data_IF_846433655601
#
_entry.id   IF_846433655601
#
_cell.length_a   1.000
_cell.length_b   1.000
_cell.length_c   1.000
_cell.angle_alpha   90.00
_cell.angle_beta   90.00
_cell.angle_gamma   90.00
#
_symmetry.space_group_name_H-M   'P 1'
#
loop_
_entity.id
_entity.type
_entity.pdbx_description
1 polymer ?
#
# COMPACT_ATOMS: atom_id res chain seq x y z
N UNK A 1 3.17 13.85 -13.57
CA UNK A 1 2.66 12.39 -13.88
C UNK A 1 3.50 11.58 -12.69
N UNK A 2 4.54 11.40 -12.66
CA UNK A 2 5.46 10.43 -11.91
C UNK A 2 5.37 11.07 -9.92
N UNK A 3 5.22 12.26 -9.74
CA UNK A 3 4.72 12.39 -8.33
C UNK A 3 3.86 11.81 -8.05
N UNK A 4 2.84 11.73 -8.82
CA UNK A 4 0.66 11.05 -8.19
C UNK A 4 1.54 9.34 -8.21
N UNK A 5 1.93 9.00 -9.36
CA UNK A 5 2.14 7.73 -9.47
C UNK A 5 3.11 7.27 -7.68
N UNK A 6 4.11 7.68 -8.00
CA UNK A 6 4.69 7.97 -6.40
C UNK A 6 3.84 8.06 -4.91
N UNK A 7 3.75 9.35 -5.06
CA UNK A 7 2.15 9.27 -3.83
C UNK A 7 1.59 8.12 -3.81
N UNK A 8 0.53 7.47 -4.85
CA UNK A 8 -0.26 6.91 -4.83
C UNK A 8 0.44 4.90 -4.50
N UNK A 9 1.72 5.00 -4.89
CA UNK A 9 2.71 3.40 -4.10
C UNK A 9 3.13 3.93 -2.64
N UNK A 10 3.50 5.32 -2.45
CA UNK A 10 3.29 5.23 -0.92
C UNK A 10 2.07 4.87 -0.26
N UNK A 11 0.87 5.26 -0.81
CA UNK A 11 -0.19 4.69 0.03
C UNK A 11 -0.40 3.77 -0.18
N UNK A 12 -0.26 2.76 -0.87
CA UNK A 12 -0.07 1.31 -0.81
C UNK A 12 1.36 1.04 -0.13
N UNK A 13 2.32 1.26 0.63
CA UNK A 13 3.33 0.84 0.75
C UNK A 13 2.62 0.91 2.80
N UNK A 14 1.88 2.44 2.57
CA UNK A 14 1.16 2.32 4.25
C UNK A 14 0.90 1.68 4.46
N UNK A 15 0.11 0.83 3.73
CA UNK A 15 -0.94 -0.85 3.85
C UNK A 15 -0.45 -1.63 4.67
N UNK A 16 1.27 -1.93 3.87
CA UNK A 16 1.82 -2.99 4.58
C UNK A 16 2.44 -2.76 5.85
N UNK A 17 2.45 -1.46 5.95
CA UNK A 17 2.60 -1.14 7.46
C UNK A 17 1.67 -1.15 8.30
N UNK A 18 0.89 -0.78 8.04
CA UNK A 18 -0.39 -0.85 9.31
C UNK A 18 -0.74 -2.30 8.88
N UNK A 19 -0.73 -3.20 8.35
CA UNK A 19 -0.78 -5.21 8.26
C UNK A 19 0.49 -5.58 9.43
N UNK A 20 1.66 -4.60 8.76
CA UNK A 20 2.76 -5.14 10.32
C UNK A 20 2.63 -5.04 11.21
N UNK A 21 2.11 -3.55 11.74
CA UNK A 21 1.83 -2.92 13.00
C UNK A 21 0.58 -3.27 13.98
N UNK A 22 -0.46 -4.48 12.93
CA UNK A 22 -1.67 -4.65 13.39
C UNK A 22 -1.15 -6.14 13.51
N UNK A 23 0.07 -7.07 12.95
CA UNK A 23 0.54 -8.12 12.90
C UNK A 23 1.29 -7.84 14.75
N UNK A 24 2.08 -7.49 14.66
CA UNK A 24 2.54 -7.40 16.04
C UNK A 24 1.83 -6.68 17.46
N UNK A 25 0.33 -6.58 16.80
CA UNK A 25 -0.11 -5.83 18.21
C UNK A 25 -1.05 -7.31 18.46
N UNK A 26 -1.26 -8.46 17.63
CA UNK A 26 -2.25 -9.57 17.56
C UNK A 26 -1.15 -10.70 17.53
N UNK A 27 -0.86 -11.41 18.14
CA UNK A 27 -0.18 -12.50 18.17
C UNK A 27 -0.99 -13.92 17.23
N UNK A 28 -2.17 -13.53 17.32
CA UNK A 28 -2.99 -14.87 16.82
C UNK A 28 -3.65 -14.44 15.16
N UNK A 29 -2.95 -14.49 13.81
CA UNK A 29 -3.64 -15.51 13.37
C UNK A 29 -2.54 -15.75 11.78
N UNK A 30 -2.61 -16.59 11.00
CA UNK A 30 -1.62 -16.97 10.28
C UNK A 30 -1.17 -15.48 9.01
N UNK A 31 -0.36 -14.77 9.23
CA UNK A 31 -1.33 -13.15 8.89
C UNK A 31 -0.39 -13.10 7.60
N UNK A 32 -1.50 -12.35 6.62
CA UNK A 32 -1.26 -11.79 5.32
C UNK A 32 0.19 -11.65 4.93
N UNK A 33 1.04 -11.61 5.72
CA UNK A 33 2.08 -11.17 5.28
C UNK A 33 2.92 -12.28 5.11
N UNK A 34 2.45 -13.38 6.46
CA UNK A 34 3.44 -15.23 6.22
C UNK A 34 2.55 -15.53 4.64
N UNK A 35 1.28 -15.11 4.62
CA UNK A 35 1.47 -15.79 3.06
C UNK A 35 2.08 -15.32 1.44
N UNK A 36 2.04 -13.84 2.05
CA UNK A 36 2.62 -12.91 0.79
C UNK A 36 3.87 -13.31 1.00
N UNK A 37 5.09 -13.79 1.75
CA UNK A 37 5.93 -13.83 1.89
C UNK A 37 6.36 -15.37 0.95
N UNK A 38 5.37 -16.02 1.57
CA UNK A 38 5.24 -17.29 0.64
C UNK A 38 4.77 -16.98 -0.83
N UNK A 39 3.96 -16.68 -1.14
CA UNK A 39 3.44 -16.66 -2.53
C UNK A 39 4.12 -15.22 -3.22
N UNK A 40 4.81 -14.18 -2.47
CA UNK A 40 5.83 -13.35 -3.72
C UNK A 40 7.06 -13.32 -3.51
N UNK A 41 7.72 -14.94 -3.06
CA UNK A 41 9.24 -15.39 -2.72
C UNK A 41 9.93 -14.36 -2.69
N UNK A 42 9.35 -13.36 -1.30
CA UNK A 42 10.23 -12.82 -0.26
C UNK A 42 10.82 -12.80 0.97
N UNK A 43 12.16 -12.59 0.82
CA UNK A 43 12.35 -13.50 2.47
C UNK A 43 12.86 -11.87 3.16
N UNK A 44 12.60 -12.51 4.52
CA UNK A 44 12.92 -11.80 5.64
C UNK A 44 13.30 -10.32 5.45
N UNK A 45 14.77 -10.49 5.09
CA UNK A 45 15.78 -10.05 4.81
C UNK A 45 15.42 -8.74 3.55
N UNK A 46 14.77 -9.21 2.48
CA UNK A 46 14.15 -8.73 1.11
C UNK A 46 13.26 -7.56 1.93
N UNK A 47 11.96 -7.65 3.02
CA UNK A 47 11.58 -7.42 3.58
C UNK A 47 11.72 -6.16 4.24
N UNK A 48 12.94 -6.47 5.11
CA UNK A 48 13.42 -5.97 6.42
C UNK A 48 14.10 -4.48 5.53
N UNK A 49 14.94 -5.08 4.24
CA UNK A 49 15.37 -4.05 3.24
C UNK A 49 14.29 -2.84 2.75
N UNK A 50 13.08 -3.29 1.83
CA UNK A 50 12.26 -3.07 1.76
C UNK A 50 11.97 -1.82 3.18
N UNK A 51 11.58 -2.09 4.08
CA UNK A 51 11.35 -1.53 5.31
C UNK A 51 11.99 -0.08 5.67
N UNK A 52 13.81 -0.38 5.78
CA UNK A 52 14.50 0.23 6.00
C UNK A 52 14.83 1.31 4.64
N UNK A 53 14.97 1.25 3.45
CA UNK A 53 15.46 1.64 2.08
C UNK A 53 15.35 3.30 2.38
N UNK A 54 14.15 3.54 3.28
CA UNK A 54 13.86 4.90 3.16
C UNK A 54 15.19 5.83 4.32
N UNK A 55 16.25 5.90 3.66
CA UNK A 55 17.19 6.47 4.66
C UNK A 55 16.96 8.29 4.73
N UNK A 56 16.78 8.47 6.00
CA UNK A 56 16.33 9.92 6.44
C UNK A 56 14.95 10.59 5.94
N UNK A 57 14.24 10.69 7.19
CA UNK A 57 12.92 11.08 7.57
C UNK A 57 11.34 10.88 6.89
N UNK A 58 11.05 10.12 7.25
CA UNK A 58 8.74 10.04 6.72
C UNK A 58 9.14 9.75 5.41
N UNK A 59 10.01 9.36 4.55
CA UNK A 59 9.39 8.78 3.31
C UNK A 59 8.51 7.13 3.46
N UNK A 60 7.96 6.93 3.29
CA UNK A 60 7.26 5.85 3.22
C UNK A 60 8.36 4.99 1.29
N UNK A 61 8.86 3.99 1.91
CA UNK A 61 9.61 2.88 1.08
C UNK A 61 8.67 2.54 -0.45
N UNK A 62 8.58 3.03 -1.64
CA UNK A 62 8.12 2.74 -2.64
C UNK A 62 8.54 1.22 -3.06
N UNK A 63 8.14 0.51 -3.27
CA UNK A 63 8.11 -0.56 -4.20
C UNK A 63 9.16 -1.14 -5.82
N UNK A 64 10.34 -1.04 -5.71
CA UNK A 64 11.24 -0.38 -6.28
C UNK A 64 11.13 -2.08 -7.49
N UNK A 65 11.48 -3.14 -6.86
CA UNK A 65 11.81 -4.60 -7.41
C UNK A 65 10.55 -4.89 -7.73
N UNK A 66 10.83 -6.32 -8.40
CA UNK A 66 9.71 -6.70 -9.33
C UNK A 66 8.68 -7.80 -7.92
N UNK A 67 9.64 -8.04 -7.49
CA UNK A 67 9.30 -9.03 -6.03
C UNK A 67 8.38 -8.10 -4.74
N UNK A 68 9.02 -6.94 -4.41
CA UNK A 68 7.95 -5.63 -4.03
C UNK A 68 6.87 -5.84 -4.11
N UNK A 69 6.75 -5.51 -5.40
CA UNK A 69 5.17 -5.66 -5.87
C UNK A 69 4.28 -6.04 -6.26
N UNK A 70 4.52 -7.82 -6.42
CA UNK A 70 3.95 -8.81 -6.09
C UNK A 70 4.01 -9.11 -4.72
N UNK A 71 4.62 -9.11 -3.60
CA UNK A 71 4.49 -9.08 -2.79
C UNK A 71 3.23 -7.76 -1.97
N UNK A 72 3.12 -6.24 -1.99
CA UNK A 72 2.29 -5.89 -2.27
C UNK A 72 1.04 -5.97 -2.69
N UNK A 73 0.95 -6.56 -3.99
CA UNK A 73 0.12 -6.88 -4.96
C UNK A 73 -0.68 -7.93 -4.12
N UNK A 74 0.27 -9.21 -3.50
CA UNK A 74 -0.52 -10.03 -2.77
C UNK A 74 -1.81 -9.82 -1.53
N UNK A 75 -0.69 -8.70 -0.98
CA UNK A 75 -1.37 -7.69 0.67
C UNK A 75 -2.80 -7.63 0.11
N UNK A 76 -2.80 -6.67 -0.92
CA UNK A 76 -3.59 -5.68 -1.13
C UNK A 76 -5.11 -6.68 -2.47
N UNK A 77 -4.65 -8.09 -2.17
CA UNK A 77 -5.38 -9.25 -2.57
C UNK A 77 -6.23 -9.48 -1.04
N UNK A 78 -5.34 -9.87 -0.47
CA UNK A 78 -5.67 -10.96 0.54
C UNK A 78 -6.69 -9.94 1.92
N UNK A 79 -6.19 -8.45 1.67
CA UNK A 79 -7.06 -7.69 2.50
C UNK A 79 -8.27 -6.98 1.81
N UNK A 80 -8.66 -7.79 0.60
CA UNK A 80 -9.84 -7.37 0.09
C UNK A 80 -9.61 -5.80 -0.83
N UNK A 81 -8.71 -4.84 -0.81
CA UNK A 81 -8.71 -4.13 -1.35
C UNK A 81 -8.18 -3.70 -2.70
N UNK A 82 -8.15 -4.78 -3.16
CA UNK A 82 -8.19 -5.12 -4.72
C UNK A 82 -8.18 -6.38 -5.43
N UNK A 83 -9.97 -6.14 -5.62
CA UNK A 83 -10.10 -7.57 -6.36
C UNK A 83 -10.56 -7.97 -8.05
N UNK A 84 -10.18 -8.69 -7.99
CA UNK A 84 -10.16 -8.46 -10.24
C UNK A 84 -9.56 -7.84 -10.86
N UNK A 85 -8.72 -6.88 -10.01
CA UNK A 85 -8.01 -5.87 -10.99
C UNK A 85 -8.52 -4.44 -10.10
N UNK A 86 -9.72 -4.35 -9.74
CA UNK A 86 -10.18 -3.37 -8.91
C UNK A 86 -9.90 -3.00 -7.69
N UNK A 87 -9.59 -1.72 -7.70
CA UNK A 87 -9.07 -1.41 -6.31
C UNK A 87 -10.46 -1.03 -4.98
N UNK A 88 -10.41 -1.14 -3.79
CA UNK A 88 -11.52 -0.59 -3.34
C UNK A 88 -10.89 0.52 -2.95
N UNK A 89 -11.50 1.82 -3.18
CA UNK A 89 -10.86 2.81 -3.07
C UNK A 89 -11.22 3.07 -1.30
N UNK A 90 -12.56 3.03 -0.52
CA UNK A 90 -12.72 2.87 0.39
C UNK A 90 -11.95 2.29 1.24
N UNK A 91 -11.84 0.54 1.29
CA UNK A 91 -10.46 0.23 2.14
C UNK A 91 -8.88 0.61 2.08
N UNK A 92 -8.67 0.95 0.62
CA UNK A 92 -7.43 1.44 0.58
C UNK A 92 -7.39 3.03 1.41
N UNK A 93 -8.43 3.60 1.30
CA UNK A 93 -8.28 5.03 1.78
C UNK A 93 -8.24 5.31 3.19
N UNK A 94 -9.21 4.18 3.79
CA UNK A 94 -9.28 3.58 4.85
C UNK A 94 -8.34 3.24 5.95
N UNK A 95 -7.35 2.10 5.26
CA UNK A 95 -6.08 2.02 5.91
C UNK A 95 -4.85 2.78 6.01
N UNK A 96 -5.29 3.78 4.45
CA UNK A 96 -4.36 4.88 4.37
C UNK A 96 -4.20 5.75 5.26
N UNK A 97 -5.32 6.36 5.72
CA UNK A 97 -5.78 7.13 6.29
C UNK A 97 -5.63 6.86 7.42
N UNK A 98 -5.87 5.68 8.20
CA UNK A 98 -5.44 4.96 9.42
C UNK A 98 -4.16 5.34 9.82
N UNK A 99 -3.03 5.16 8.74
CA UNK A 99 -1.59 5.50 9.44
C UNK A 99 -1.27 6.63 9.31
N UNK A 100 -2.05 7.43 8.28
CA UNK A 100 -1.40 9.25 8.10
C UNK A 100 -2.20 9.85 9.09
N UNK A 101 -3.30 9.77 9.68
CA UNK A 101 -4.28 10.43 10.61
C UNK A 101 -3.86 10.49 11.98
N UNK A 102 -2.81 9.04 12.50
CA UNK A 102 -2.35 9.24 13.89
C UNK A 102 -2.11 10.06 14.44
N UNK A 103 -1.37 11.49 13.62
CA UNK A 103 -0.86 12.54 14.29
C UNK A 103 -1.32 13.56 14.11
N UNK A 104 -2.86 13.40 13.77
CA UNK A 104 -3.37 14.85 13.09
C UNK A 104 -4.95 15.15 14.11
N UNK A 105 -5.08 16.47 14.01
CA UNK A 105 -6.57 17.26 14.41
C UNK A 105 -7.72 16.97 13.47
N UNK A 106 -7.40 16.65 12.39
CA UNK A 106 -8.26 16.74 11.14
C UNK A 106 -8.66 15.51 10.54
N UNK A 107 -8.65 14.51 11.50
CA UNK A 107 -8.72 13.21 10.34
C UNK A 107 -9.64 13.08 9.23
N UNK A 108 -10.71 13.61 8.99
CA UNK A 108 -11.36 14.10 7.68
C UNK A 108 -10.98 14.79 6.73
N UNK A 109 -10.02 15.80 7.41
CA UNK A 109 -8.90 16.08 5.88
C UNK A 109 -8.54 15.08 5.22
N UNK A 110 -7.65 14.44 6.00
CA UNK A 110 -6.53 13.06 5.80
C UNK A 110 -7.59 12.69 4.74
N UNK A 111 -8.63 12.15 5.23
CA UNK A 111 -9.31 10.60 4.83
C UNK A 111 -9.64 11.37 3.22
N UNK A 112 -10.42 12.55 3.39
CA UNK A 112 -10.59 13.15 1.53
C UNK A 112 -9.27 13.47 0.93
N UNK A 113 -8.19 13.73 1.42
CA UNK A 113 -7.12 13.67 0.40
C UNK A 113 -6.57 12.50 0.05
N UNK A 114 -6.72 11.37 0.78
CA UNK A 114 -6.35 10.29 0.69
C UNK A 114 -6.96 9.74 -0.08
N UNK A 115 -8.62 9.81 -0.12
CA UNK A 115 -9.28 9.07 -1.18
C UNK A 115 -8.79 10.31 -2.44
N UNK A 116 -9.25 11.17 -2.62
CA UNK A 116 -8.61 12.15 -3.91
C UNK A 116 -7.65 11.76 -4.71
N UNK A 117 -6.66 11.36 -4.08
CA UNK A 117 -5.16 11.27 -4.53
C UNK A 117 -5.29 9.58 -5.06
N UNK A 118 -6.20 8.97 -4.50
CA UNK A 118 -6.61 7.16 -5.10
C UNK A 118 -7.20 7.45 -6.18
N UNK A 119 -8.65 8.22 -5.94
CA UNK A 119 -9.25 8.58 -7.20
C UNK A 119 -7.94 9.20 -8.67
N UNK A 120 -7.35 10.31 -8.59
CA UNK A 120 -6.78 10.39 -9.91
C UNK A 120 -5.93 10.16 -10.24
N UNK A 121 -5.25 8.94 -9.55
CA UNK A 121 -4.78 7.78 -9.72
C UNK A 121 -4.65 6.96 -10.43
N UNK A 122 -5.95 6.40 -10.10
CA UNK A 122 -6.84 5.42 -11.06
C UNK A 122 -7.40 5.60 -12.04
N UNK A 123 -8.52 6.98 -12.02
CA UNK A 123 -8.44 7.74 -13.94
C UNK A 123 -7.55 7.83 -14.82
N UNK A 124 -6.16 7.79 -14.68
CA UNK A 124 -5.09 7.93 -14.97
C UNK A 124 -4.56 6.52 -15.49
N UNK A 125 -4.96 5.16 -14.30
CA UNK A 125 -4.27 3.66 -14.99
C UNK A 125 -5.50 3.37 -15.59
N UNK A 126 -6.88 3.46 -16.10
CA UNK A 126 -7.99 3.70 -17.14
C UNK A 126 -7.05 4.11 -18.70
N UNK A 127 -6.45 5.57 -18.67
CA UNK A 127 -6.01 5.62 -19.87
C UNK A 127 -5.19 5.06 -20.78
N UNK A 128 -4.09 4.45 -19.63
CA UNK A 128 -3.21 3.57 -20.40
C UNK A 128 -3.68 2.16 -21.25
N UNK A 129 -4.88 1.89 -20.44
CA UNK A 129 -5.16 0.65 -21.07
C UNK A 129 -5.91 0.39 -21.92
N UNK A 130 -6.64 1.62 -22.38
CA UNK A 130 -7.41 2.30 -23.50
C UNK A 130 -6.24 2.78 -24.73
N UNK A 131 -5.09 2.56 -24.26
CA UNK A 131 -4.28 3.52 -25.48
C UNK A 131 -3.05 1.71 -25.72
N UNK A 132 -3.35 0.86 -25.65
CA UNK A 132 -2.97 -0.37 -25.86
C UNK A 132 -3.74 -1.31 -26.40
N UNK A 133 -5.37 -0.88 -26.68
CA UNK A 133 -5.86 -1.62 -27.06
C UNK A 133 -5.87 -1.56 -28.64
#
# INVERSE_FOLDING_TARGET
MFTLKVLFLCMTASVVFCEYEDQKSNERDSSTLDICFMEGNMSLGEFQNMLTRAHGSYVLPIPIIQVEKCFLDCIMRKTNMMKNGKISVELLTRSAAKFYARSTSNPKLIYKRVEDIINACLKKGTYLRQTIS
#
